data_IF_647621486378
#
_entry.id   IF_647621486378
#
_cell.length_a   1.000
_cell.length_b   1.000
_cell.length_c   1.000
_cell.angle_alpha   90.00
_cell.angle_beta   90.00
_cell.angle_gamma   90.00
#
_symmetry.space_group_name_H-M   'P 1'
#
loop_
_entity.id
_entity.type
_entity.pdbx_description
1 polymer ?
#
# COMPACT_ATOMS: atom_id res chain seq x y z
N UNK A 1 -9.13 0.82 -14.31
CA UNK A 1 -10.29 1.28 -13.20
C UNK A 1 -9.97 0.05 -11.98
N UNK A 2 -10.22 -0.87 -12.14
CA UNK A 2 -10.15 -1.91 -11.17
C UNK A 2 -8.91 -1.60 -9.67
N UNK A 3 -8.11 -1.88 -10.75
CA UNK A 3 -6.62 -1.40 -9.15
C UNK A 3 -6.25 -0.78 -8.57
N UNK A 4 -6.83 0.99 -9.21
CA UNK A 4 -6.93 1.86 -8.79
C UNK A 4 -8.28 2.08 -7.19
N UNK A 5 -9.20 1.14 -7.80
CA UNK A 5 -10.56 1.21 -6.85
C UNK A 5 -10.29 0.71 -6.00
N UNK A 6 -9.32 -1.01 -5.84
CA UNK A 6 -9.15 -1.89 -5.26
C UNK A 6 -8.14 -0.90 -3.92
N UNK A 7 -7.18 -0.16 -4.58
CA UNK A 7 -5.76 0.29 -3.83
C UNK A 7 -6.85 1.45 -2.91
N UNK A 8 -7.50 2.36 -3.11
CA UNK A 8 -8.80 3.25 -2.53
C UNK A 8 -9.35 2.89 -1.38
N UNK A 9 -9.91 1.46 -1.74
CA UNK A 9 -10.54 0.90 -1.02
C UNK A 9 -10.03 0.15 0.35
N UNK A 10 -8.83 -0.28 -0.06
CA UNK A 10 -8.11 -0.69 0.97
C UNK A 10 -7.62 0.86 1.59
N UNK A 11 -6.85 1.59 1.58
CA UNK A 11 -6.45 3.07 2.14
C UNK A 11 -7.97 3.57 3.00
N UNK A 12 -8.81 3.54 2.57
CA UNK A 12 -10.04 4.15 3.21
C UNK A 12 -9.94 3.40 4.54
N UNK A 13 -10.40 1.63 4.00
CA UNK A 13 -10.50 0.69 5.83
C UNK A 13 -9.51 0.57 6.20
N UNK A 14 -8.46 0.70 6.18
CA UNK A 14 -6.81 0.50 6.96
C UNK A 14 -6.28 1.92 7.35
N UNK A 15 -6.82 2.84 6.93
CA UNK A 15 -5.95 4.00 7.54
C UNK A 15 -6.99 5.37 7.71
N UNK A 16 -7.26 6.03 7.18
CA UNK A 16 -8.48 6.87 7.08
C UNK A 16 -9.30 6.47 7.64
N UNK A 17 -10.27 5.89 7.83
CA UNK A 17 -11.38 5.47 8.91
C UNK A 17 -11.15 5.05 10.31
N UNK A 18 -10.09 4.45 10.22
CA UNK A 18 -9.24 3.82 11.66
C UNK A 18 -8.75 5.51 12.45
N UNK A 19 -8.49 6.60 12.06
CA UNK A 19 -7.89 7.76 12.31
C UNK A 19 -8.73 8.78 12.14
N UNK A 20 -8.40 9.69 13.11
CA UNK A 20 -9.24 11.55 13.05
C UNK A 20 -7.39 12.18 12.89
N UNK A 21 -7.77 13.18 11.88
CA UNK A 21 -6.77 14.23 11.73
C UNK A 21 -7.09 15.47 12.27
N UNK A 22 -6.26 16.33 12.76
CA UNK A 22 -6.42 17.35 13.43
C UNK A 22 -6.01 18.12 12.33
N UNK A 23 -5.16 17.75 11.20
CA UNK A 23 -4.82 18.56 9.97
C UNK A 23 -4.76 18.14 8.77
N UNK A 24 -4.53 18.96 7.86
CA UNK A 24 -4.52 18.45 6.33
C UNK A 24 -2.72 17.95 5.98
N UNK A 25 -1.86 18.59 7.13
CA UNK A 25 -0.30 18.30 7.26
C UNK A 25 -0.18 17.21 7.35
N UNK A 26 -1.03 16.73 8.76
CA UNK A 26 -0.94 15.33 9.61
C UNK A 26 -1.69 14.44 8.68
N UNK A 27 -2.70 14.28 7.89
CA UNK A 27 -3.61 13.55 6.83
C UNK A 27 -2.31 13.07 6.01
N UNK A 28 -1.75 14.24 5.40
CA UNK A 28 -0.46 14.27 4.76
C UNK A 28 0.70 13.24 4.61
N UNK A 29 1.32 13.77 5.71
CA UNK A 29 2.39 13.01 6.35
C UNK A 29 1.63 11.26 6.87
N UNK A 30 0.49 10.94 7.40
CA UNK A 30 0.12 9.67 7.24
C UNK A 30 0.15 9.36 6.11
N UNK A 31 -0.89 9.37 4.88
CA UNK A 31 -0.33 8.86 3.78
C UNK A 31 0.47 8.80 3.21
N UNK A 32 1.76 9.63 3.47
CA UNK A 32 2.88 9.26 3.01
C UNK A 32 3.77 7.85 3.36
N UNK A 33 3.54 7.80 4.92
CA UNK A 33 4.02 6.69 5.37
C UNK A 33 3.08 5.09 5.40
N UNK A 34 1.63 5.61 5.10
CA UNK A 34 1.14 4.55 4.45
C UNK A 34 1.20 4.36 3.27
N UNK A 35 1.42 4.66 2.00
CA UNK A 35 1.98 4.33 1.03
C UNK A 35 3.31 3.57 0.58
N UNK A 36 4.14 3.97 1.67
CA UNK A 36 5.43 3.53 1.93
C UNK A 36 4.93 1.66 2.41
N UNK A 37 4.45 1.85 3.40
CA UNK A 37 4.02 0.55 4.14
C UNK A 37 3.46 -0.21 2.75
N UNK A 38 2.58 0.50 2.15
CA UNK A 38 1.48 -0.53 1.30
C UNK A 38 2.59 -1.40 0.06
N UNK A 39 3.46 -0.69 -0.09
CA UNK A 39 4.21 -0.50 -1.35
C UNK A 39 5.71 -1.68 -0.46
N UNK A 40 6.79 -0.86 0.69
CA UNK A 40 7.56 -1.93 0.85
C UNK A 40 7.62 -3.43 1.82
N UNK A 41 6.28 -3.12 2.77
CA UNK A 41 6.36 -3.80 3.63
C UNK A 41 5.08 -4.68 4.35
N UNK A 42 4.45 -4.21 3.46
CA UNK A 42 2.69 -5.07 3.12
C UNK A 42 3.24 -6.18 2.96
N UNK A 43 2.91 -7.33 3.86
CA UNK A 43 3.14 -8.38 3.59
C UNK A 43 2.03 -9.40 3.32
N UNK A 44 1.70 -9.75 1.95
CA UNK A 44 0.54 -10.22 1.34
C UNK A 44 1.06 -11.76 1.31
N UNK A 45 0.35 -12.50 1.84
CA UNK A 45 0.69 -14.18 1.74
C UNK A 45 -0.17 -14.92 0.14
N UNK A 46 -0.70 -13.96 -0.42
CA UNK A 46 -0.94 -14.21 -1.73
C UNK A 46 0.51 -14.10 -2.85
N UNK A 47 1.09 -13.30 -2.19
CA UNK A 47 2.49 -12.93 -3.04
C UNK A 47 4.03 -13.85 -2.66
N UNK A 48 3.43 -14.89 -1.52
CA UNK A 48 4.37 -15.99 -1.05
C UNK A 48 4.94 -14.74 0.29
N UNK A 49 4.35 -13.61 0.81
CA UNK A 49 4.65 -12.68 1.92
C UNK A 49 5.81 -11.75 1.66
N UNK A 50 5.54 -12.00 0.37
CA UNK A 50 6.42 -10.54 -0.70
C UNK A 50 5.77 -9.71 -0.40
N UNK A 51 6.66 -8.14 -0.42
CA UNK A 51 6.04 -7.17 -0.61
C UNK A 51 5.45 -6.48 -2.04
N UNK A 52 4.52 -5.97 -2.76
CA UNK A 52 4.51 -5.41 -4.17
C UNK A 52 5.90 -5.16 -4.60
N UNK A 53 6.61 -4.08 -3.95
CA UNK A 53 8.13 -3.99 -4.75
C UNK A 53 8.78 -5.19 -5.04
N UNK A 54 8.68 -5.94 -4.20
CA UNK A 54 9.58 -7.16 -4.36
C UNK A 54 8.73 -8.43 -5.51
N UNK A 55 8.19 -8.32 -4.76
CA UNK A 55 6.79 -9.62 -6.27
C UNK A 55 7.51 -8.78 -7.62
N UNK A 56 6.90 -7.76 -7.94
CA UNK A 56 7.54 -6.85 -9.46
C UNK A 56 8.70 -6.90 -9.34
N UNK A 57 9.51 -6.82 -9.04
CA UNK A 57 11.33 -7.02 -9.05
C UNK A 57 11.17 -8.84 -9.49
N UNK A 58 11.33 -9.60 -8.67
CA UNK A 58 11.22 -11.34 -8.52
C UNK A 58 10.28 -11.83 -10.16
N UNK A 59 9.24 -11.13 -10.30
CA UNK A 59 8.57 -11.09 -11.69
C UNK A 59 9.27 -10.68 -13.06
N UNK A 60 10.35 -9.57 -12.70
CA UNK A 60 10.45 -8.99 -13.79
C UNK A 60 11.60 -9.42 -14.32
N UNK A 61 12.97 -10.38 -12.76
CA UNK A 61 13.68 -11.50 -13.34
C UNK A 61 13.73 -12.81 -13.82
N UNK A 62 12.19 -13.21 -13.57
CA UNK A 62 11.91 -14.58 -13.72
C UNK A 62 11.33 -14.08 -15.13
N UNK A 63 11.29 -13.67 -15.86
CA UNK A 63 10.99 -12.88 -17.39
C UNK A 63 11.60 -12.66 -18.58
N UNK A 64 13.10 -12.80 -17.55
CA UNK A 64 14.32 -12.35 -18.84
C UNK A 64 15.00 -13.59 -18.94
#
# INVERSE_FOLDING_TARGET
NAAMESFFGTLKSEFFYLKRFESAEELKAGLDEYIHYYNHDRIKLKLNGMSPVKYRTHAAEAAS
#
